data_IF_267219222060
#
_entry.id   IF_267219222060
#
_cell.length_a   1.000
_cell.length_b   1.000
_cell.length_c   1.000
_cell.angle_alpha   90.00
_cell.angle_beta   90.00
_cell.angle_gamma   90.00
#
_symmetry.space_group_name_H-M   'P 1'
#
loop_
_entity.id
_entity.type
_entity.pdbx_description
1 polymer ?
#
# COMPACT_ATOMS: atom_id res chain seq x y z
N UNK A 1 25.21 -18.51 30.82
CA UNK A 1 23.70 -19.26 30.41
C UNK A 1 22.87 -18.15 29.43
N UNK A 2 22.53 -18.11 28.40
CA UNK A 2 22.42 -17.37 27.29
C UNK A 2 20.57 -17.30 27.82
N UNK A 3 19.98 -16.01 28.45
CA UNK A 3 18.86 -15.28 28.65
C UNK A 3 17.51 -16.09 27.41
N UNK A 4 18.02 -16.04 26.05
CA UNK A 4 17.74 -16.11 25.12
C UNK A 4 16.87 -17.80 25.26
N UNK A 5 17.47 -18.94 26.31
CA UNK A 5 17.19 -20.08 26.77
C UNK A 5 15.37 -20.53 27.45
N UNK A 6 15.70 -19.43 28.05
CA UNK A 6 14.66 -19.15 29.35
C UNK A 6 13.46 -18.41 28.67
N UNK A 7 13.38 -17.90 27.64
CA UNK A 7 12.06 -16.78 27.03
C UNK A 7 11.85 -18.01 25.90
N UNK A 8 12.44 -19.00 25.86
CA UNK A 8 11.95 -20.12 24.97
C UNK A 8 11.13 -21.55 25.68
N UNK A 9 12.19 -21.48 26.66
CA UNK A 9 11.16 -22.43 27.71
C UNK A 9 9.87 -22.47 28.22
N UNK A 10 9.72 -20.63 28.17
CA UNK A 10 8.16 -20.45 28.88
C UNK A 10 6.68 -20.11 27.73
N UNK A 11 7.01 -20.55 26.44
CA UNK A 11 6.43 -20.59 25.09
C UNK A 11 6.08 -21.68 24.93
N UNK A 12 7.06 -22.41 24.63
CA UNK A 12 6.81 -23.98 24.36
C UNK A 12 6.24 -24.84 25.47
N UNK A 13 5.05 -25.72 25.48
CA UNK A 13 4.56 -26.45 26.24
C UNK A 13 4.01 -27.86 25.66
N UNK A 14 4.23 -29.01 26.00
CA UNK A 14 3.90 -30.10 25.70
C UNK A 14 2.66 -30.65 26.65
N UNK A 15 1.37 -31.53 25.76
CA UNK A 15 0.55 -31.67 26.64
C UNK A 15 0.43 -33.06 26.20
N UNK A 16 -0.45 -34.20 26.40
CA UNK A 16 -1.12 -35.52 26.22
C UNK A 16 -1.95 -35.08 24.86
N UNK A 17 -1.90 -35.57 23.92
CA UNK A 17 -2.87 -36.07 22.64
C UNK A 17 -3.93 -36.55 23.34
N UNK A 18 -5.09 -36.59 22.53
CA UNK A 18 -6.47 -37.42 22.98
C UNK A 18 -6.10 -39.11 22.65
N UNK A 19 -5.52 -39.44 22.31
CA UNK A 19 -4.93 -40.81 22.28
C UNK A 19 -4.44 -40.75 23.52
N UNK A 20 -4.27 -40.35 24.82
CA UNK A 20 -3.88 -40.18 26.15
C UNK A 20 -1.99 -40.40 25.83
N UNK A 21 -1.31 -40.59 25.13
CA UNK A 21 0.10 -40.55 24.35
C UNK A 21 0.46 -39.19 25.43
N UNK A 22 1.83 -39.26 26.48
CA UNK A 22 2.25 -37.90 26.86
C UNK A 22 3.14 -37.39 25.66
N UNK A 23 3.22 -36.03 26.05
CA UNK A 23 3.81 -35.12 25.24
C UNK A 23 3.61 -35.47 24.02
N UNK A 24 2.64 -35.57 23.20
CA UNK A 24 1.65 -35.75 21.89
C UNK A 24 2.10 -34.66 21.13
N UNK A 25 1.16 -33.82 21.79
CA UNK A 25 1.09 -32.28 20.96
C UNK A 25 1.97 -30.89 21.68
N UNK A 26 2.39 -30.67 20.76
CA UNK A 26 2.98 -29.31 21.10
C UNK A 26 2.43 -28.15 20.98
N UNK A 27 2.32 -27.22 21.88
CA UNK A 27 1.42 -26.25 21.65
C UNK A 27 2.71 -24.80 21.85
N UNK A 28 2.55 -23.98 20.80
CA UNK A 28 3.59 -22.81 20.58
C UNK A 28 2.45 -21.53 21.20
N UNK A 29 2.77 -20.37 22.86
CA UNK A 29 2.08 -19.71 22.41
C UNK A 29 2.22 -18.25 21.79
N UNK A 30 1.77 -17.48 21.50
CA UNK A 30 2.86 -16.28 20.98
C UNK A 30 3.51 -16.52 19.58
N UNK A 31 2.76 -17.19 18.82
CA UNK A 31 3.83 -17.33 17.64
C UNK A 31 4.15 -16.38 16.78
N UNK A 32 5.61 -16.34 17.24
CA UNK A 32 6.25 -15.55 16.43
C UNK A 32 6.88 -16.09 14.75
N UNK A 33 7.58 -15.03 13.96
CA UNK A 33 8.02 -15.35 12.77
C UNK A 33 9.27 -16.08 12.63
N UNK A 34 10.02 -16.56 13.88
CA UNK A 34 11.03 -17.04 14.46
C UNK A 34 10.98 -18.60 14.53
N UNK A 35 9.19 -18.85 14.82
CA UNK A 35 8.54 -20.15 14.52
C UNK A 35 8.65 -20.99 13.73
N UNK A 36 8.75 -19.91 12.17
CA UNK A 36 8.46 -20.34 10.36
C UNK A 36 9.45 -21.35 10.69
N UNK A 37 9.07 -22.88 10.49
CA UNK A 37 10.44 -23.92 10.24
C UNK A 37 9.65 -25.40 10.39
N UNK A 38 10.63 -26.22 9.86
CA UNK A 38 10.40 -27.65 9.86
C UNK A 38 10.69 -28.31 11.15
N UNK A 39 9.13 -28.86 11.96
CA UNK A 39 9.31 -29.48 13.03
C UNK A 39 9.29 -30.89 13.05
N UNK A 40 10.11 -31.55 13.96
CA UNK A 40 10.27 -33.19 13.95
C UNK A 40 9.49 -33.55 15.05
N UNK A 41 8.32 -34.59 15.22
CA UNK A 41 8.21 -35.35 15.88
C UNK A 41 8.76 -36.99 16.02
N UNK A 42 9.37 -37.01 16.70
CA UNK A 42 10.34 -38.19 17.18
C UNK A 42 10.09 -39.35 18.10
N UNK A 43 9.54 -40.44 17.94
CA UNK A 43 8.96 -41.42 18.38
C UNK A 43 9.81 -42.61 18.57
N UNK A 44 10.50 -42.45 19.95
CA UNK A 44 11.23 -43.67 20.63
C UNK A 44 11.18 -44.75 21.55
N UNK A 45 10.97 -45.85 20.66
CA UNK A 45 10.38 -47.29 21.22
C UNK A 45 11.47 -48.21 21.42
N UNK A 46 11.17 -48.99 22.43
CA UNK A 46 12.36 -49.83 22.78
C UNK A 46 13.42 -50.88 21.53
N UNK A 47 12.97 -50.42 20.54
CA UNK A 47 13.81 -51.67 19.16
C UNK A 47 13.82 -50.84 18.31
N UNK A 48 12.82 -49.42 17.89
CA UNK A 48 12.65 -48.24 17.16
C UNK A 48 12.17 -47.24 16.97
N UNK A 49 13.17 -45.94 16.54
CA UNK A 49 12.77 -44.67 16.48
C UNK A 49 12.17 -44.51 14.93
N UNK A 50 10.86 -43.40 15.17
CA UNK A 50 9.99 -42.87 13.98
C UNK A 50 10.64 -41.51 14.06
N UNK A 51 10.80 -41.29 12.94
CA UNK A 51 10.47 -39.55 12.39
C UNK A 51 9.22 -39.30 11.45
N UNK A 52 8.91 -37.87 11.98
CA UNK A 52 8.02 -37.34 10.79
C UNK A 52 7.85 -35.79 11.35
N UNK A 53 8.19 -35.41 9.83
CA UNK A 53 8.21 -34.05 9.51
C UNK A 53 7.01 -33.24 9.63
N UNK A 54 6.95 -31.81 9.92
CA UNK A 54 6.02 -30.85 9.84
C UNK A 54 6.41 -29.60 9.72
N UNK A 55 5.79 -28.84 8.33
CA UNK A 55 6.46 -27.71 8.00
C UNK A 55 5.13 -26.96 8.76
N UNK A 56 5.68 -25.76 9.99
CA UNK A 56 4.90 -24.91 10.58
C UNK A 56 4.96 -23.67 9.61
N UNK A 57 3.85 -22.80 9.47
CA UNK A 57 3.81 -21.53 8.71
C UNK A 57 3.59 -20.28 9.57
N UNK A 58 4.05 -19.41 10.11
CA UNK A 58 3.56 -18.26 10.75
C UNK A 58 3.31 -17.40 9.82
N UNK A 59 1.76 -17.05 10.05
CA UNK A 59 1.26 -16.09 8.87
C UNK A 59 0.95 -15.03 9.30
N UNK A 60 2.01 -14.01 8.71
CA UNK A 60 1.55 -12.57 9.21
C UNK A 60 -0.02 -12.24 9.61
N UNK A 61 0.12 -11.24 10.69
CA UNK A 61 -0.85 -10.40 11.00
C UNK A 61 -1.50 -9.17 9.96
N UNK A 62 -0.44 -8.67 9.60
CA UNK A 62 -0.26 -7.40 9.19
C UNK A 62 -0.65 -7.76 7.55
N UNK A 63 -0.34 -9.32 7.07
CA UNK A 63 -0.61 -9.37 5.10
C UNK A 63 -1.92 -9.01 5.00
N UNK A 64 -2.80 -9.32 5.76
CA UNK A 64 -4.27 -8.59 5.19
C UNK A 64 -4.66 -7.33 5.43
N UNK A 65 -3.51 -6.36 5.88
CA UNK A 65 -3.22 -4.79 6.03
C UNK A 65 -2.98 -4.17 4.22
N UNK A 66 -1.71 -5.01 3.94
CA UNK A 66 -1.12 -4.68 2.95
C UNK A 66 -2.24 -4.20 1.31
N UNK A 67 -3.13 -5.23 1.46
CA UNK A 67 -4.22 -4.50 -0.08
C UNK A 67 -5.06 -3.41 0.62
N UNK A 68 -5.62 -3.42 1.99
CA UNK A 68 -6.25 -2.51 2.12
C UNK A 68 -4.90 -1.07 1.99
N UNK A 69 -4.13 -1.18 2.30
CA UNK A 69 -3.27 0.00 1.95
C UNK A 69 -2.92 0.31 0.59
N UNK A 70 -2.27 -0.54 -0.75
CA UNK A 70 -3.00 -0.53 -1.77
C UNK A 70 -3.62 0.02 -2.06
N UNK A 71 -5.08 -0.07 -1.93
CA UNK A 71 -6.14 0.34 -1.98
C UNK A 71 -6.64 1.98 -2.10
N UNK A 72 -6.26 2.45 -0.58
CA UNK A 72 -6.43 3.22 -0.29
C UNK A 72 -5.36 4.43 -0.88
N UNK A 73 -3.92 3.66 -1.17
CA UNK A 73 -2.99 4.86 -2.16
C UNK A 73 -3.54 5.04 -3.79
N UNK A 74 -4.16 4.16 -4.30
CA UNK A 74 -4.60 4.09 -5.85
C UNK A 74 -5.91 5.00 -5.58
N UNK A 75 -6.73 5.38 -4.17
CA UNK A 75 -7.71 6.28 -4.56
C UNK A 75 -7.48 7.77 -3.80
N UNK A 76 -6.02 7.75 -3.26
CA UNK A 76 -5.75 9.07 -3.10
C UNK A 76 -5.09 9.70 -4.78
N UNK A 77 -4.20 8.69 -5.24
CA UNK A 77 -3.51 8.91 -6.55
C UNK A 77 -4.46 9.58 -7.44
N UNK A 78 -5.52 8.60 -7.26
CA UNK A 78 -6.94 9.30 -8.95
C UNK A 78 -7.34 10.97 -7.93
N UNK A 79 -7.76 10.64 -6.77
CA UNK A 79 -8.39 12.00 -6.06
C UNK A 79 -7.37 13.02 -6.38
N UNK A 80 -6.01 13.28 -5.66
CA UNK A 80 -4.78 14.10 -6.38
C UNK A 80 -4.75 14.66 -8.35
N UNK A 81 -4.81 13.59 -8.59
CA UNK A 81 -4.47 13.74 -10.23
C UNK A 81 -6.19 14.75 -10.70
N UNK A 82 -7.31 14.03 -10.25
CA UNK A 82 -8.36 14.51 -10.88
C UNK A 82 -8.38 16.58 -10.18
N UNK A 83 -8.39 16.25 -8.83
CA UNK A 83 -7.94 17.56 -8.20
C UNK A 83 -7.05 18.75 -8.85
N UNK A 84 -5.92 18.30 -9.46
CA UNK A 84 -5.08 19.06 -10.24
C UNK A 84 -5.53 19.07 -11.88
N UNK A 85 -6.46 18.35 -12.44
CA UNK A 85 -7.16 18.86 -13.15
C UNK A 85 -8.26 19.76 -13.17
N UNK A 86 -8.98 19.63 -12.46
CA UNK A 86 -10.24 20.73 -12.18
C UNK A 86 -9.50 21.98 -11.83
N UNK A 87 -8.36 21.79 -10.48
CA UNK A 87 -8.16 23.31 -10.54
C UNK A 87 -7.37 23.63 -11.64
N UNK A 88 -6.87 23.27 -12.63
CA UNK A 88 -6.07 23.84 -13.74
C UNK A 88 -6.99 24.19 -15.05
N UNK A 89 -7.79 23.51 -15.01
CA UNK A 89 -9.60 23.49 -15.34
C UNK A 89 -10.04 25.35 -15.26
N UNK A 90 -10.35 24.93 -13.98
CA UNK A 90 -10.99 26.45 -13.05
C UNK A 90 -9.95 27.43 -12.92
N UNK A 91 -8.71 27.46 -12.98
CA UNK A 91 -7.77 28.62 -13.44
C UNK A 91 -7.66 28.54 -15.10
N UNK A 92 -8.04 28.08 -15.96
CA UNK A 92 -8.24 28.24 -17.59
C UNK A 92 -9.18 28.97 -17.61
N UNK A 93 -10.88 28.90 -17.16
CA UNK A 93 -11.94 29.65 -17.26
C UNK A 93 -11.86 30.95 -16.87
N UNK A 94 -10.83 30.94 -15.87
CA UNK A 94 -10.60 32.44 -15.05
C UNK A 94 -10.24 33.80 -16.25
N UNK A 95 -8.67 32.69 -16.95
CA UNK A 95 -7.81 33.79 -17.69
C UNK A 95 -8.68 34.05 -18.91
N UNK A 96 -9.69 33.33 -19.70
CA UNK A 96 -10.54 33.77 -20.48
C UNK A 96 -11.81 34.72 -20.40
N UNK A 97 -12.35 35.11 -19.12
CA UNK A 97 -13.20 35.94 -18.89
C UNK A 97 -12.36 37.64 -18.53
N UNK A 98 -10.94 37.43 -18.55
CA UNK A 98 -10.16 38.72 -18.12
C UNK A 98 -9.92 39.54 -19.79
N UNK A 99 -10.05 38.87 -20.79
CA UNK A 99 -9.53 39.09 -22.28
C UNK A 99 -10.99 39.64 -22.79
N UNK A 100 -11.84 39.82 -22.46
CA UNK A 100 -13.24 40.23 -23.43
C UNK A 100 -13.90 41.70 -23.20
N UNK A 101 -13.55 42.73 -22.46
CA UNK A 101 -14.37 43.73 -21.94
C UNK A 101 -13.08 45.20 -22.20
N UNK A 102 -12.81 45.86 -23.49
CA UNK A 102 -12.62 46.80 -24.09
C UNK A 102 -12.11 46.75 -25.28
N UNK A 103 -12.50 47.68 -26.23
CA UNK A 103 -12.83 49.31 -26.33
C UNK A 103 -13.63 49.38 -27.60
N UNK A 104 -14.99 49.42 -27.95
CA UNK A 104 -15.71 49.85 -28.83
C UNK A 104 -16.04 51.66 -28.60
N UNK A 105 -15.92 52.48 -29.63
CA UNK A 105 -15.81 53.48 -29.70
C UNK A 105 -14.85 55.11 -29.60
N UNK A 106 -14.37 56.12 -29.91
CA UNK A 106 -14.85 56.78 -30.12
C UNK A 106 -13.93 58.11 -30.85
N UNK A 107 -14.08 58.43 -32.60
CA UNK A 107 -14.55 59.92 -33.03
C UNK A 107 -13.21 60.84 -33.53
N UNK A 108 -13.21 60.84 -34.32
CA UNK A 108 -12.79 62.22 -35.15
C UNK A 108 -11.44 62.84 -35.81
N UNK A 109 -11.33 63.52 -37.26
CA UNK A 109 -10.88 63.90 -37.87
C UNK A 109 -9.76 64.46 -37.66
N UNK A 110 -8.92 65.09 -38.64
CA UNK A 110 -8.85 65.67 -39.56
C UNK A 110 -7.38 65.44 -40.32
N UNK A 111 -7.21 66.23 -41.71
CA UNK A 111 -6.23 66.76 -42.39
C UNK A 111 -5.58 65.37 -43.64
N UNK A 112 -6.20 65.84 -44.35
CA UNK A 112 -6.21 66.46 -45.95
C UNK A 112 -4.40 66.39 -46.27
N UNK A 113 -4.34 66.52 -48.11
CA UNK A 113 -3.60 66.38 -48.56
C UNK A 113 -2.72 65.87 -49.37
N UNK A 114 -2.96 65.05 -50.51
CA UNK A 114 -2.62 65.51 -51.90
C UNK A 114 -2.61 64.48 -52.85
N UNK A 115 -3.83 64.26 -53.36
CA UNK A 115 -3.80 64.61 -54.82
C UNK A 115 -2.75 64.09 -55.84
N UNK A 116 -3.13 63.55 -57.13
CA UNK A 116 -2.31 63.28 -58.18
C UNK A 116 -1.89 62.03 -58.32
N UNK A 117 -2.80 61.32 -59.82
CA UNK A 117 -2.54 60.85 -60.92
C UNK A 117 -2.19 58.64 -61.08
N UNK A 118 -2.96 58.19 -62.31
CA UNK A 118 -2.15 57.88 -62.49
C UNK A 118 -1.56 56.50 -62.71
N UNK A 119 -1.78 55.45 -63.20
CA UNK A 119 -2.41 55.00 -64.38
C UNK A 119 -3.15 53.26 -64.35
N UNK A 120 -3.95 53.16 -64.64
CA UNK A 120 -4.41 51.94 -65.60
C UNK A 120 -2.75 50.86 -66.03
#
# INVERSE_FOLDING_TARGET
MPIAELINATRITYSPNDKKVPNGTILITNAGWTDRGNYTCVITTLSNTFERFTFIRVKDVYAALWPFIGIVVEVLLLGIIIFIFEKRRAKAEFEESDTDQGNDQKNTADLNKDSVRQRK
#
